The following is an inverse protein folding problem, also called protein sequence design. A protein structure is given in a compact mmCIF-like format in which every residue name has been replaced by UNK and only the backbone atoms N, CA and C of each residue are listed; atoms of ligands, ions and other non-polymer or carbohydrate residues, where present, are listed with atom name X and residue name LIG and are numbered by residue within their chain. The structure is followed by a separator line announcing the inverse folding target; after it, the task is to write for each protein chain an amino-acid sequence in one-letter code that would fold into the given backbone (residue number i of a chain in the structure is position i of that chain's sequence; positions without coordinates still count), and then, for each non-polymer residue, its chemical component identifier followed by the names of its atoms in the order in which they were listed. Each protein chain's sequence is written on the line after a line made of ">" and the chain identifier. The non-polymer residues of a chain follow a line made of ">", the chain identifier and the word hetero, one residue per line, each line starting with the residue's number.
data_IF_289354799235
#
_entry.id   IF_289354799235
#
_cell.length_a   1.000
_cell.length_b   1.000
_cell.length_c   1.000
_cell.angle_alpha   90.00
_cell.angle_beta   90.00
_cell.angle_gamma   90.00
#
_symmetry.space_group_name_H-M   'P 1'
#
loop_
_entity.id
_entity.type
_entity.pdbx_description
1 polymer ?
#
# COMPACT_ATOMS: atom_id res chain seq x y z
N UNK A 1 -17.94 -7.28 3.41
CA UNK A 1 -16.64 -7.57 4.03
C UNK A 1 -15.37 -6.48 3.00
N UNK A 2 -14.76 -5.93 3.64
CA UNK A 2 -13.47 -4.99 2.84
C UNK A 2 -12.48 -5.69 2.85
N UNK A 3 -11.72 -5.96 1.74
CA UNK A 3 -10.22 -6.25 1.83
C UNK A 3 -9.16 -5.50 1.88
N UNK A 4 -8.45 -5.88 2.89
CA UNK A 4 -7.04 -4.95 3.09
C UNK A 4 -6.15 -5.68 2.23
N UNK A 5 -5.59 -4.80 1.83
CA UNK A 5 -4.34 -5.04 0.71
C UNK A 5 -3.21 -4.06 1.33
N UNK A 6 -1.78 -4.62 2.12
CA UNK A 6 -0.64 -3.82 2.37
C UNK A 6 0.48 -4.56 1.39
N UNK A 7 1.18 -3.89 1.06
CA UNK A 7 2.49 -4.00 0.70
C UNK A 7 3.64 -3.31 0.95
N UNK A 8 4.37 -4.12 1.66
CA UNK A 8 6.31 -3.31 1.95
C UNK A 8 7.12 -3.30 0.68
N UNK A 9 7.72 -2.34 0.71
CA UNK A 9 8.71 -2.58 -0.82
C UNK A 9 10.24 -2.00 -0.04
N UNK A 10 10.80 -3.46 -0.33
CA UNK A 10 12.28 -3.14 -0.14
C UNK A 10 13.28 -3.02 -1.32
N UNK A 11 14.01 -1.82 -1.25
CA UNK A 11 14.93 -1.80 -2.94
C UNK A 11 16.48 -2.04 -2.20
N UNK A 12 17.45 -2.28 -2.98
CA UNK A 12 18.58 -2.93 -2.85
C UNK A 12 19.41 -1.66 -2.39
N UNK A 13 19.20 -0.53 -3.15
CA UNK A 13 19.68 0.77 -2.38
C UNK A 13 18.58 1.82 -2.40
N UNK A 14 18.94 2.72 -1.42
CA UNK A 14 18.29 4.23 -1.30
C UNK A 14 17.77 4.58 -2.59
N UNK A 15 16.07 4.85 -2.84
CA UNK A 15 15.79 5.84 -3.94
C UNK A 15 16.20 6.73 -3.51
N UNK A 16 16.44 7.57 -4.72
CA UNK A 16 16.85 9.79 -4.76
C UNK A 16 15.57 9.88 -4.62
N UNK A 17 15.66 11.23 -4.14
CA UNK A 17 14.48 11.65 -3.59
C UNK A 17 13.60 12.12 -5.02
N UNK A 18 13.90 12.20 -6.05
CA UNK A 18 12.95 12.57 -7.44
C UNK A 18 12.77 10.75 -7.80
N UNK A 19 13.15 9.59 -7.22
CA UNK A 19 12.76 8.41 -7.41
C UNK A 19 11.29 8.29 -6.68
N UNK A 20 11.59 8.67 -5.02
CA UNK A 20 10.76 8.74 -4.12
C UNK A 20 9.40 9.90 -4.38
N UNK A 21 9.75 10.72 -5.22
CA UNK A 21 8.98 11.71 -5.20
C UNK A 21 8.11 11.19 -6.43
N UNK A 22 8.53 10.24 -7.69
CA UNK A 22 7.81 9.82 -8.61
C UNK A 22 7.29 8.45 -8.31
N UNK A 23 7.75 7.32 -7.21
CA UNK A 23 6.53 6.99 -6.70
C UNK A 23 5.54 7.20 -5.63
N UNK A 24 5.80 8.01 -5.35
CA UNK A 24 4.20 8.52 -4.28
C UNK A 24 3.40 9.55 -5.22
N UNK A 25 3.77 10.01 -6.24
CA UNK A 25 3.09 10.62 -6.92
C UNK A 25 2.49 9.38 -8.04
N UNK A 26 2.73 8.30 -8.58
CA UNK A 26 2.23 7.51 -9.45
C UNK A 26 1.02 6.97 -8.24
N UNK A 27 1.17 6.83 -6.84
CA UNK A 27 -0.14 6.36 -6.04
C UNK A 27 -0.75 6.75 -6.11
N UNK A 28 -0.29 8.33 -6.19
CA UNK A 28 -1.25 9.54 -5.49
C UNK A 28 -1.93 9.64 -6.21
N UNK A 29 -1.88 9.45 -7.81
CA UNK A 29 -2.61 9.13 -8.99
C UNK A 29 -3.90 7.97 -9.28
N UNK A 30 -3.60 7.16 -8.39
CA UNK A 30 -4.64 5.96 -8.25
C UNK A 30 -6.31 6.33 -7.82
N UNK A 31 -6.60 6.80 -6.66
CA UNK A 31 -7.81 6.79 -6.27
C UNK A 31 -8.40 7.64 -7.52
N UNK A 32 -8.51 8.50 -8.35
CA UNK A 32 -8.70 9.04 -9.46
C UNK A 32 -8.72 8.37 -11.11
N UNK A 33 -7.61 7.74 -11.16
CA UNK A 33 -7.27 7.07 -12.72
C UNK A 33 -7.98 5.36 -12.37
N UNK A 34 -7.64 5.16 -11.67
CA UNK A 34 -8.07 3.40 -10.78
C UNK A 34 -9.63 3.11 -10.25
N UNK A 35 -9.77 4.08 -9.04
CA UNK A 35 -10.74 4.27 -8.84
C UNK A 35 -11.81 2.85 -7.74
N UNK A 36 -11.07 2.29 -7.61
CA UNK A 36 -11.86 0.74 -7.40
C UNK A 36 -11.32 0.37 -5.66
N UNK A 37 -10.50 1.35 -5.13
CA UNK A 37 -10.12 1.11 -3.79
C UNK A 37 -10.96 2.24 -2.89
N UNK A 38 -11.21 1.73 -1.73
CA UNK A 38 -12.05 2.52 -0.82
C UNK A 38 -11.12 3.37 0.05
N UNK A 39 -9.91 3.00 0.21
CA UNK A 39 -8.61 3.53 1.55
C UNK A 39 -7.37 3.30 -0.03
N UNK A 40 -6.64 4.32 0.22
CA UNK A 40 -5.37 4.71 -0.29
C UNK A 40 -4.30 4.87 0.64
N UNK A 41 -3.24 4.74 1.09
CA UNK A 41 -2.63 5.46 1.86
C UNK A 41 -1.16 4.71 1.79
N UNK A 42 -0.20 6.00 1.80
CA UNK A 42 1.24 5.48 1.49
C UNK A 42 2.24 6.04 2.22
N UNK A 43 2.55 5.64 2.84
CA UNK A 43 4.06 5.86 3.93
C UNK A 43 5.45 5.59 3.20
N UNK A 44 6.03 6.43 4.43
CA UNK A 44 7.70 6.14 4.56
C UNK A 44 8.03 5.53 6.32
N UNK A 45 8.85 4.62 6.14
CA UNK A 45 9.14 4.39 7.17
C UNK A 45 10.19 5.43 8.26
N UNK A 46 9.67 5.62 9.51
CA UNK A 46 10.42 6.85 10.11
C UNK A 46 11.85 6.26 10.52
N UNK A 47 12.16 5.36 11.31
CA UNK A 47 13.44 5.16 11.56
C UNK A 47 14.10 4.44 11.06
N UNK A 48 14.01 3.69 9.92
CA UNK A 48 14.91 2.59 9.11
C UNK A 48 15.47 1.33 9.99
N UNK A 49 14.95 1.40 11.63
CA UNK A 49 15.93 0.46 12.47
C UNK A 49 15.08 -0.74 12.29
N UNK A 50 14.31 -0.80 11.97
CA UNK A 50 13.09 -2.25 12.36
C UNK A 50 12.82 -3.03 11.11
N UNK A 51 13.23 -2.45 10.20
CA UNK A 51 12.12 -2.65 9.07
C UNK A 51 12.59 -3.64 8.15
N UNK A 52 13.76 -3.87 8.14
CA UNK A 52 14.47 -5.09 7.48
C UNK A 52 15.10 -4.27 6.06
N UNK A 53 14.95 -3.17 5.77
CA UNK A 53 14.78 -2.56 4.42
C UNK A 53 13.74 -2.56 4.02
N UNK A 54 12.51 -2.88 4.26
CA UNK A 54 11.48 -2.53 3.77
C UNK A 54 10.95 -1.09 4.53
N UNK A 55 11.05 -0.14 3.62
CA UNK A 55 11.60 1.50 3.79
C UNK A 55 10.05 1.87 3.35
N UNK A 56 9.04 1.18 2.92
CA UNK A 56 7.62 1.81 2.28
C UNK A 56 6.66 0.97 2.38
N UNK A 57 5.26 1.61 2.66
CA UNK A 57 4.25 0.94 3.19
C UNK A 57 3.04 1.53 1.86
N UNK A 58 2.75 0.65 0.94
CA UNK A 58 1.14 1.34 0.81
C UNK A 58 -0.05 0.09 1.13
N UNK A 59 -1.12 0.76 1.93
CA UNK A 59 -1.75 0.02 2.14
C UNK A 59 -3.24 1.22 1.50
N UNK A 60 -3.97 -0.24 0.73
CA UNK A 60 -5.13 0.21 0.28
C UNK A 60 -6.50 -0.87 0.27
N UNK A 61 -7.57 -0.76 0.95
CA UNK A 61 -8.70 -1.30 0.56
C UNK A 61 -9.48 -1.54 -0.49
N UNK A 62 -10.57 -2.59 -0.55
CA UNK A 62 -11.42 -3.01 -1.30
C UNK A 62 -12.67 -3.31 -1.09
N UNK A 63 -13.78 -3.49 -2.00
CA UNK A 63 -14.94 -3.70 -1.11
C UNK A 63 -15.08 -5.31 -1.31
N UNK A 64 -13.91 -6.03 -2.33
CA UNK A 64 -13.99 -7.27 -2.49
C UNK A 64 -12.93 -7.57 -3.42
N UNK A 65 -12.66 -9.30 -3.19
CA UNK A 65 -11.09 -9.50 -4.11
C UNK A 65 -11.12 -9.58 -5.45
N UNK A 66 -12.44 -9.17 -6.39
CA UNK A 66 -12.80 -8.82 -7.73
C UNK A 66 -12.21 -7.13 -8.05
N UNK A 67 -12.51 -6.37 -6.85
CA UNK A 67 -12.29 -4.94 -6.80
C UNK A 67 -10.41 -5.14 -6.82
N UNK A 68 -10.04 -6.15 -6.61
CA UNK A 68 -8.28 -5.67 -6.30
C UNK A 68 -7.69 -6.43 -7.33
N UNK A 69 -8.34 -7.49 -7.84
CA UNK A 69 -7.78 -7.94 -9.17
C UNK A 69 -8.27 -7.08 -10.50
N UNK A 70 -9.17 -6.36 -10.51
CA UNK A 70 -9.18 -5.29 -11.51
C UNK A 70 -8.09 -3.72 -11.20
N UNK A 71 -7.77 -4.04 -10.25
CA UNK A 71 -6.62 -2.73 -9.52
C UNK A 71 -5.19 -3.17 -9.88
N UNK A 72 -4.91 -4.93 -9.69
CA UNK A 72 -4.05 -5.02 -10.00
C UNK A 72 -3.46 -5.41 -11.48
N UNK A 73 -4.72 -5.42 -12.65
CA UNK A 73 -4.92 -5.37 -14.54
C UNK A 73 -5.05 -3.94 -14.34
N UNK A 74 -5.32 -3.22 -13.87
CA UNK A 74 -5.00 -2.15 -14.24
C UNK A 74 -4.24 -1.37 -14.91
N UNK A 75 -3.89 -0.34 -16.16
CA UNK A 75 -2.67 0.16 -16.69
C UNK A 75 -1.82 0.70 -15.84
N UNK A 76 -2.14 1.70 -14.94
CA UNK A 76 -1.58 2.62 -13.91
C UNK A 76 -0.78 1.48 -12.95
N UNK A 77 -1.65 0.40 -12.95
CA UNK A 77 -1.03 -0.26 -11.25
C UNK A 77 0.48 -1.04 -12.37
N UNK A 78 -0.32 -1.94 -13.58
CA UNK A 78 1.00 -2.39 -14.35
C UNK A 78 2.63 -1.69 -14.38
N UNK A 79 1.94 -0.14 -14.61
CA UNK A 79 3.28 0.80 -14.96
C UNK A 79 3.66 1.02 -14.02
N UNK A 80 3.44 1.23 -12.35
CA UNK A 80 4.15 0.64 -11.18
C UNK A 80 4.69 0.05 -10.73
N UNK A 81 4.00 -1.60 -11.44
CA UNK A 81 5.18 -2.53 -10.96
C UNK A 81 6.10 -2.83 -11.96
N UNK A 82 6.46 -2.17 -12.78
CA UNK A 82 7.29 -2.37 -13.74
C UNK A 82 8.36 -1.21 -13.79
N UNK A 83 7.87 0.00 -13.14
CA UNK A 83 8.66 1.10 -12.27
C UNK A 83 9.60 0.35 -11.30
N UNK A 84 8.68 -0.16 -9.94
CA UNK A 84 9.47 -1.02 -8.90
C UNK A 84 10.49 -1.98 -9.58
N UNK A 85 9.98 -2.48 -10.40
CA UNK A 85 10.61 -4.08 -10.94
C UNK A 85 11.94 -3.49 -11.53
N UNK A 86 12.23 -2.55 -12.36
CA UNK A 86 13.40 -2.07 -12.97
C UNK A 86 14.57 -1.56 -11.90
N UNK A 87 14.01 -0.89 -10.80
CA UNK A 87 14.84 -0.93 -9.82
C UNK A 87 14.82 -1.91 -8.41
N UNK A 88 14.54 -3.42 -8.78
CA UNK A 88 14.88 -4.26 -8.43
C UNK A 88 14.48 -4.67 -6.76
N UNK A 89 13.04 -4.17 -7.26
CA UNK A 89 12.37 -3.89 -6.10
C UNK A 89 12.03 -5.63 -5.14
N UNK A 90 12.07 -5.66 -4.03
CA UNK A 90 11.66 -6.76 -3.59
C UNK A 90 9.83 -6.42 -2.75
N UNK A 91 8.92 -6.39 -3.29
CA UNK A 91 7.90 -6.47 -2.44
C UNK A 91 7.17 -7.70 -1.80
N UNK A 92 6.78 -7.31 -0.64
CA UNK A 92 5.76 -8.25 0.40
C UNK A 92 4.32 -8.01 0.47
N UNK A 93 3.53 -8.67 -0.09
CA UNK A 93 2.10 -8.34 0.56
C UNK A 93 1.45 -9.33 0.89
N UNK A 94 0.74 -8.34 1.75
CA UNK A 94 -0.35 -9.28 2.88
C UNK A 94 -1.60 -8.89 2.62
N UNK A 95 -2.66 -9.78 2.61
CA UNK A 95 -3.89 -9.45 2.51
C UNK A 95 -4.92 -10.34 3.20
N UNK A 96 -5.84 -9.40 3.67
CA UNK A 96 -6.61 -10.00 4.60
C UNK A 96 -8.16 -9.58 4.86
N UNK A 97 -9.40 -9.74 4.76
CA UNK A 97 -10.83 -9.43 5.10
C UNK A 97 -11.02 -8.83 6.60
N UNK A 98 -11.57 -8.01 6.69
CA UNK A 98 -11.99 -7.28 7.64
C UNK A 98 -12.99 -7.48 7.92
N UNK A 99 -13.46 -8.67 8.76
CA UNK A 99 -14.52 -9.22 9.08
C UNK A 99 -14.91 -9.81 10.17
N UNK A 100 -15.81 -10.89 10.47
CA UNK A 100 -15.87 -11.00 11.75
C UNK A 100 -14.66 -12.11 11.83
N UNK A 101 -14.13 -12.73 11.40
CA UNK A 101 -12.57 -13.62 11.76
C UNK A 101 -11.69 -12.68 11.94
N UNK A 102 -11.49 -11.19 11.49
CA UNK A 102 -10.61 -10.29 12.10
C UNK A 102 -10.46 -9.71 13.55
N UNK A 103 -9.74 -10.06 14.76
CA UNK A 103 -9.22 -10.21 16.38
C UNK A 103 -9.65 -8.23 16.31
N UNK A 104 -10.71 -7.85 16.82
CA UNK A 104 -10.53 -6.96 17.16
C UNK A 104 -10.30 -6.35 18.45
N UNK A 105 -9.20 -5.88 19.66
CA UNK A 105 -8.72 -6.46 20.73
C UNK A 105 -9.02 -4.56 21.02
N UNK A 106 -8.90 -3.69 20.26
CA UNK A 106 -8.66 -2.51 21.03
C UNK A 106 -8.74 -1.39 19.55
N UNK A 107 -10.73 -0.63 19.14
CA UNK A 107 -11.15 0.12 18.68
C UNK A 107 -11.59 1.49 19.74
N UNK A 108 -10.75 2.50 19.92
CA UNK A 108 -11.23 3.47 21.03
C UNK A 108 -11.02 4.66 20.10
N UNK A 109 -12.31 5.45 20.41
CA UNK A 109 -12.91 6.68 20.07
C UNK A 109 -11.92 7.84 20.72
N UNK A 110 -10.86 8.60 20.23
CA UNK A 110 -10.35 9.85 20.74
C UNK A 110 -11.04 10.19 21.61
N UNK A 111 -12.09 10.86 20.88
CA UNK A 111 -12.94 11.67 22.22
C UNK A 111 -13.59 10.64 23.29
N UNK A 112 -13.61 9.48 23.37
CA UNK A 112 -13.70 8.85 24.60
C UNK A 112 -12.47 9.14 25.23
N UNK A 113 -11.70 9.20 25.14
CA UNK A 113 -10.64 9.40 26.12
C UNK A 113 -9.97 10.27 27.02
N UNK A 114 -11.29 11.30 26.90
CA UNK A 114 -10.92 12.63 27.57
C UNK A 114 -10.88 12.61 29.46
#
# INVERSE_FOLDING_TARGET
>A
MTLQHIVLFSFPRPLTEPEAATMRAMVASWPSEIGLMTKCRFGTDLTGERTRGYGYLLYTEFPDGQALRRYQDHPAHVRFRDWISERDCTPLAFDYHLDDGTVLMAEADPAART
#
